data_IF_349641882191
#
_entry.id   IF_349641882191
#
_cell.length_a   1.000
_cell.length_b   1.000
_cell.length_c   1.000
_cell.angle_alpha   90.00
_cell.angle_beta   90.00
_cell.angle_gamma   90.00
#
_symmetry.space_group_name_H-M   'P 1'
#
loop_
_entity.id
_entity.type
_entity.pdbx_description
1 polymer ?
#
# COMPACT_ATOMS: atom_id res chain seq x y z
N UNK A 1 -69.67 -13.17 65.19
CA UNK A 1 -69.22 -12.72 64.66
C UNK A 1 -67.33 -12.02 65.11
N UNK A 2 -66.47 -12.10 64.45
CA UNK A 2 -65.25 -11.47 64.27
C UNK A 2 -64.72 -12.23 63.60
N UNK A 3 -64.00 -11.23 62.12
CA UNK A 3 -63.59 -11.54 60.77
C UNK A 3 -62.12 -11.58 60.76
N UNK A 4 -61.49 -12.47 60.96
CA UNK A 4 -59.63 -12.22 61.30
C UNK A 4 -59.11 -12.15 59.75
N UNK A 5 -58.30 -11.37 59.43
CA UNK A 5 -58.02 -11.08 58.01
C UNK A 5 -56.62 -11.77 58.23
N UNK A 6 -56.25 -12.54 57.35
CA UNK A 6 -55.02 -13.49 56.99
C UNK A 6 -53.84 -12.42 56.19
N UNK A 7 -52.82 -11.79 56.86
CA UNK A 7 -51.61 -11.09 56.42
C UNK A 7 -50.64 -11.97 55.42
N UNK A 8 -50.96 -12.07 54.07
CA UNK A 8 -50.13 -12.93 53.30
C UNK A 8 -48.59 -11.84 53.27
N UNK A 9 -47.65 -12.44 53.92
CA UNK A 9 -46.63 -11.73 54.01
C UNK A 9 -45.58 -12.10 52.20
N UNK A 10 -45.86 -11.16 51.55
CA UNK A 10 -45.12 -11.44 50.41
C UNK A 10 -43.57 -11.57 50.50
N UNK A 11 -42.88 -12.29 50.52
CA UNK A 11 -41.57 -12.44 50.35
C UNK A 11 -41.18 -12.22 48.78
N UNK A 12 -40.84 -10.53 49.01
CA UNK A 12 -39.95 -9.86 48.01
C UNK A 12 -38.56 -10.57 47.83
N UNK A 13 -38.56 -11.06 46.85
CA UNK A 13 -37.18 -12.18 46.50
C UNK A 13 -36.13 -10.68 45.94
N UNK A 14 -34.69 -10.72 46.29
CA UNK A 14 -34.09 -9.68 45.73
C UNK A 14 -33.78 -9.89 44.30
N UNK A 15 -33.60 -9.34 43.29
CA UNK A 15 -33.21 -9.81 42.16
C UNK A 15 -31.71 -10.55 42.49
N UNK A 16 -31.15 -11.39 41.20
CA UNK A 16 -29.97 -12.45 41.20
C UNK A 16 -29.03 -11.25 41.26
N UNK A 17 -28.17 -10.79 42.14
CA UNK A 17 -26.60 -10.40 41.77
C UNK A 17 -26.01 -11.07 41.03
N UNK A 18 -25.38 -10.71 39.91
CA UNK A 18 -24.55 -11.12 39.02
C UNK A 18 -24.72 -11.27 37.63
N UNK A 19 -25.99 -10.79 36.69
CA UNK A 19 -25.29 -10.14 36.02
C UNK A 19 -25.07 -8.86 35.28
N UNK A 20 -23.53 -8.86 35.90
CA UNK A 20 -22.65 -7.88 35.32
C UNK A 20 -23.60 -7.66 33.88
N UNK A 21 -24.19 -6.97 33.45
CA UNK A 21 -23.75 -6.29 31.90
C UNK A 21 -23.17 -6.21 31.49
N UNK A 22 -22.47 -7.29 31.19
CA UNK A 22 -21.29 -7.09 29.87
C UNK A 22 -21.97 -6.40 29.01
N UNK A 23 -21.58 -5.04 29.10
CA UNK A 23 -21.60 -4.18 28.08
C UNK A 23 -20.77 -4.27 27.13
N UNK A 24 -21.44 -4.67 26.14
CA UNK A 24 -21.17 -5.16 24.96
C UNK A 24 -21.66 -3.61 24.58
N UNK A 25 -20.37 -2.69 24.86
CA UNK A 25 -20.01 -1.38 23.93
C UNK A 25 -19.35 -1.94 22.77
N UNK A 26 -20.63 -2.19 21.85
CA UNK A 26 -20.68 -2.31 20.21
C UNK A 26 -19.53 -1.05 20.27
N UNK A 27 -18.21 -1.72 19.43
CA UNK A 27 -17.57 -0.54 19.09
C UNK A 27 -17.52 0.42 18.40
N UNK A 28 -17.96 1.61 18.73
CA UNK A 28 -18.51 2.64 17.55
C UNK A 28 -17.25 2.55 16.38
N UNK A 29 -17.92 2.59 15.03
CA UNK A 29 -17.03 2.62 14.07
C UNK A 29 -16.09 1.23 14.06
N UNK A 30 -16.40 0.19 14.26
CA UNK A 30 -15.18 -0.64 13.49
C UNK A 30 -14.54 -0.38 11.41
N UNK A 31 -15.18 0.39 10.83
CA UNK A 31 -14.91 0.92 9.74
C UNK A 31 -13.41 1.50 9.93
N UNK A 32 -13.05 2.62 10.85
CA UNK A 32 -11.85 3.66 10.70
C UNK A 32 -10.47 2.23 11.33
N UNK A 33 -11.16 1.66 11.97
CA UNK A 33 -9.79 0.62 12.36
C UNK A 33 -9.67 -0.29 11.56
N UNK A 34 -10.62 -0.90 10.76
CA UNK A 34 -10.73 -1.88 9.54
C UNK A 34 -9.68 -1.37 8.50
N UNK A 35 -9.82 0.08 8.12
CA UNK A 35 -9.28 1.10 6.99
C UNK A 35 -8.04 1.21 7.47
N UNK A 36 -7.59 1.42 8.52
CA UNK A 36 -6.04 1.61 9.04
C UNK A 36 -5.40 -0.35 9.05
N UNK A 37 -6.00 -0.89 9.63
CA UNK A 37 -5.71 -2.41 9.25
C UNK A 37 -5.25 -2.58 8.49
N UNK A 38 -6.33 -2.69 7.22
CA UNK A 38 -6.34 -3.18 5.61
C UNK A 38 -4.94 -1.95 5.07
N UNK A 39 -5.16 -0.87 5.63
CA UNK A 39 -4.08 -0.08 4.97
C UNK A 39 -2.56 -0.69 5.51
N UNK A 40 -2.66 -0.97 6.71
CA UNK A 40 -1.26 -1.62 7.85
C UNK A 40 -0.59 -2.82 6.70
N UNK A 41 -1.61 -3.64 6.25
CA UNK A 41 -1.37 -4.85 5.40
C UNK A 41 -0.77 -4.36 3.76
N UNK A 42 -1.81 -3.55 3.42
CA UNK A 42 -1.03 -2.77 2.14
C UNK A 42 0.38 -2.68 2.13
N UNK A 43 0.77 -1.35 3.33
CA UNK A 43 2.00 -0.96 3.47
C UNK A 43 3.16 -1.90 3.71
N UNK A 44 2.79 -2.90 4.07
CA UNK A 44 3.46 -3.89 4.26
C UNK A 44 3.73 -5.22 3.28
N UNK A 45 3.08 -4.60 2.47
CA UNK A 45 2.86 -5.09 1.30
C UNK A 45 4.07 -5.04 -0.11
N UNK A 46 3.36 -3.61 0.09
CA UNK A 46 4.21 -2.67 -0.74
C UNK A 46 6.04 -2.35 -0.19
N UNK A 47 5.99 -2.11 1.29
CA UNK A 47 7.24 -2.70 1.62
C UNK A 47 8.32 -3.60 1.16
N UNK A 48 7.68 -4.51 1.17
CA UNK A 48 8.21 -6.28 0.51
C UNK A 48 8.34 -6.25 -0.58
N UNK A 49 7.88 -5.59 -1.68
CA UNK A 49 8.02 -5.87 -2.84
C UNK A 49 8.14 -4.65 -3.39
N UNK A 50 8.60 -3.75 -3.11
CA UNK A 50 10.05 -2.95 -3.42
C UNK A 50 11.36 -3.36 -2.67
N UNK A 51 11.47 -3.72 -1.65
CA UNK A 51 12.90 -4.55 -1.11
C UNK A 51 13.19 -5.70 -2.22
N UNK A 52 12.51 -6.03 -2.35
CA UNK A 52 12.47 -8.00 -3.32
C UNK A 52 12.80 -6.80 -4.74
N UNK A 53 12.15 -6.09 -5.24
CA UNK A 53 12.58 -5.38 -6.43
C UNK A 53 13.83 -4.67 -6.37
N UNK A 54 14.37 -3.88 -5.61
CA UNK A 54 15.06 -3.11 -4.73
C UNK A 54 16.70 -3.89 -4.87
N UNK A 55 16.51 -4.83 -4.50
CA UNK A 55 17.65 -5.86 -4.31
C UNK A 55 17.50 -6.63 -5.25
N UNK A 56 17.01 -7.15 -6.30
CA UNK A 56 16.96 -7.74 -7.48
C UNK A 56 17.43 -7.08 -8.80
N UNK A 57 18.01 -6.28 -9.18
CA UNK A 57 18.43 -5.37 -10.25
C UNK A 57 18.37 -6.23 -11.62
N UNK A 58 17.02 -5.60 -12.07
CA UNK A 58 17.44 -6.21 -13.67
C UNK A 58 18.57 -6.18 -14.51
N UNK A 59 18.57 -7.69 -14.83
CA UNK A 59 19.95 -7.92 -15.79
C UNK A 59 21.01 -8.65 -14.81
N UNK A 60 20.84 -8.79 -13.21
CA UNK A 60 21.47 -9.44 -12.35
C UNK A 60 23.31 -8.31 -12.16
N UNK A 61 23.96 -9.39 -11.47
CA UNK A 61 25.32 -8.29 -11.86
C UNK A 61 26.04 -9.23 -11.88
N UNK A 62 27.40 -9.10 -12.58
CA UNK A 62 28.58 -9.22 -13.19
C UNK A 62 29.18 -10.25 -12.70
N UNK A 63 29.06 -11.95 -13.45
CA UNK A 63 29.77 -12.78 -11.83
C UNK A 63 31.21 -12.72 -11.88
N UNK A 64 32.38 -12.65 -13.46
CA UNK A 64 33.30 -11.76 -13.55
C UNK A 64 33.87 -10.61 -13.26
N UNK A 65 34.94 -10.06 -13.39
CA UNK A 65 35.56 -8.98 -13.52
C UNK A 65 36.55 -9.00 -14.80
N UNK A 66 35.83 -8.26 -15.79
CA UNK A 66 36.54 -8.33 -17.00
C UNK A 66 37.47 -6.62 -17.23
N UNK A 67 38.88 -7.23 -17.71
CA UNK A 67 39.82 -6.23 -18.30
C UNK A 67 39.83 -6.14 -19.48
N UNK A 68 40.02 -4.75 -19.68
CA UNK A 68 40.46 -4.30 -21.41
C UNK A 68 41.52 -5.01 -21.53
N UNK A 69 41.13 -5.22 -23.33
CA UNK A 69 42.33 -4.98 -24.05
C UNK A 69 44.02 -4.94 -23.34
N UNK A 70 44.01 -3.76 -22.62
CA UNK A 70 45.33 -3.13 -22.52
C UNK A 70 45.72 -3.30 -21.26
N UNK A 71 44.87 -4.35 -20.41
CA UNK A 71 44.84 -5.22 -18.97
C UNK A 71 45.08 -3.43 -17.98
N UNK A 72 45.02 -2.29 -18.20
CA UNK A 72 44.68 -1.61 -17.31
C UNK A 72 43.64 -0.78 -17.00
N UNK A 73 42.45 -0.89 -17.75
CA UNK A 73 40.99 -0.07 -17.18
C UNK A 73 40.43 -1.74 -16.77
N UNK A 74 39.65 -1.55 -15.47
CA UNK A 74 38.35 -2.76 -15.52
C UNK A 74 37.15 -2.59 -17.02
N UNK A 75 36.64 -3.05 -17.17
CA UNK A 75 35.43 -2.80 -18.20
C UNK A 75 34.52 -2.98 -16.92
N UNK A 76 34.22 -3.80 -15.91
CA UNK A 76 33.21 -4.10 -15.04
C UNK A 76 33.76 -5.39 -14.20
N UNK A 77 33.52 -5.09 -13.34
CA UNK A 77 33.74 -5.74 -12.13
C UNK A 77 32.67 -6.55 -11.41
N UNK A 78 33.42 -7.96 -10.72
CA UNK A 78 32.07 -8.92 -10.40
C UNK A 78 31.10 -8.54 -8.67
N UNK A 79 30.20 -8.46 -9.25
CA UNK A 79 29.35 -7.72 -7.78
C UNK A 79 28.69 -6.50 -8.70
N UNK A 80 29.07 -5.97 -9.73
CA UNK A 80 28.36 -4.31 -10.53
C UNK A 80 27.39 -4.87 -11.00
N UNK A 81 26.00 -4.07 -11.15
CA UNK A 81 24.45 -4.54 -11.48
C UNK A 81 24.67 -3.93 -13.10
N UNK A 82 24.83 -5.01 -13.92
CA UNK A 82 24.32 -4.67 -15.69
C UNK A 82 23.77 -3.54 -15.88
N UNK A 83 23.10 -3.31 -15.16
CA UNK A 83 21.91 -2.52 -15.36
C UNK A 83 22.58 -1.28 -15.72
N UNK A 84 23.73 -1.07 -14.49
CA UNK A 84 24.58 0.39 -14.28
C UNK A 84 25.27 0.35 -15.50
N UNK A 85 26.10 -0.49 -16.24
CA UNK A 85 27.04 0.24 -16.97
C UNK A 85 26.23 -0.31 -18.37
N UNK A 86 25.19 -0.97 -19.02
CA UNK A 86 24.31 -0.72 -19.91
C UNK A 86 23.85 0.92 -20.27
N UNK A 87 22.56 1.03 -19.12
CA UNK A 87 21.71 1.81 -19.20
C UNK A 87 21.69 2.68 -17.91
N UNK A 88 23.03 3.63 -17.90
CA UNK A 88 23.05 4.39 -16.41
C UNK A 88 21.64 5.32 -16.19
N UNK A 89 21.21 5.81 -17.18
CA UNK A 89 19.86 6.54 -16.70
C UNK A 89 19.06 6.17 -15.80
N UNK A 90 18.41 4.86 -16.55
CA UNK A 90 17.53 3.84 -16.30
C UNK A 90 17.66 2.98 -15.10
N UNK A 91 18.57 3.08 -14.70
CA UNK A 91 19.43 2.12 -13.44
C UNK A 91 19.13 3.34 -12.10
N UNK A 92 19.61 4.44 -12.49
CA UNK A 92 19.17 5.43 -11.78
C UNK A 92 18.19 5.74 -11.24
N UNK A 93 16.97 5.46 -12.18
CA UNK A 93 15.72 5.70 -12.03
C UNK A 93 15.26 4.63 -11.31
N UNK A 94 15.46 3.75 -12.02
CA UNK A 94 14.88 2.15 -11.32
C UNK A 94 15.39 2.68 -9.24
N UNK A 95 16.51 2.90 -8.92
CA UNK A 95 17.26 2.87 -7.77
C UNK A 95 16.27 3.94 -7.00
N UNK A 96 16.06 4.98 -7.46
CA UNK A 96 15.87 6.28 -6.60
C UNK A 96 13.94 5.80 -7.11
N UNK A 97 13.61 5.22 -7.92
CA UNK A 97 12.12 4.75 -7.82
C UNK A 97 11.74 3.80 -6.69
N UNK A 98 12.52 2.48 -6.54
CA UNK A 98 12.54 1.40 -5.62
C UNK A 98 13.01 2.37 -4.06
N UNK A 99 14.04 3.22 -3.72
CA UNK A 99 13.84 3.68 -2.64
C UNK A 99 12.69 4.56 -2.14
N UNK A 100 12.34 5.27 -2.91
CA UNK A 100 11.21 6.47 -2.74
C UNK A 100 10.21 5.67 -2.69
N UNK A 101 9.68 4.18 -3.03
CA UNK A 101 8.54 3.22 -2.26
C UNK A 101 8.79 3.07 -1.56
N UNK A 102 10.15 2.26 -1.07
CA UNK A 102 10.34 1.59 0.36
C UNK A 102 10.40 2.80 1.49
N UNK A 103 10.54 4.21 1.53
CA UNK A 103 10.45 5.10 2.30
C UNK A 103 9.16 5.77 2.25
N UNK A 104 8.41 5.81 1.19
CA UNK A 104 7.05 5.87 1.05
C UNK A 104 6.01 4.99 2.20
N UNK A 105 6.49 3.92 1.41
CA UNK A 105 5.74 2.43 2.24
C UNK A 105 6.09 2.36 3.98
N UNK A 106 7.48 3.04 4.23
CA UNK A 106 8.10 2.64 6.00
C UNK A 106 7.28 3.97 6.47
N UNK A 107 7.30 5.16 5.80
CA UNK A 107 6.54 5.96 6.58
C UNK A 107 5.12 6.30 6.63
N UNK A 108 4.49 5.60 5.32
CA UNK A 108 2.92 5.01 5.95
C UNK A 108 2.48 4.05 6.99
N UNK A 109 3.50 3.18 7.28
CA UNK A 109 3.16 1.89 8.48
C UNK A 109 3.64 2.99 9.85
N UNK A 110 4.69 3.98 9.62
CA UNK A 110 5.03 4.43 11.30
C UNK A 110 3.94 5.21 11.24
N UNK A 111 2.83 5.60 10.02
CA UNK A 111 2.13 6.57 10.42
C UNK A 111 1.14 6.29 11.04
N UNK A 112 0.51 5.16 10.36
CA UNK A 112 -0.57 3.80 11.27
C UNK A 112 -0.09 3.45 12.22
N UNK A 113 0.91 3.25 12.26
CA UNK A 113 1.40 2.56 14.01
C UNK A 113 1.35 3.45 14.84
N UNK A 114 1.21 5.01 15.03
CA UNK A 114 1.65 5.87 15.72
C UNK A 114 0.30 6.43 15.99
N UNK A 115 -0.92 5.99 15.73
CA UNK A 115 -2.52 5.73 15.39
C UNK A 115 -2.96 7.68 14.83
N UNK A 116 -2.30 7.96 13.39
CA UNK A 116 -2.73 8.97 12.75
C UNK A 116 -3.67 9.10 12.31
N UNK A 117 -4.72 9.50 12.03
CA UNK A 117 -6.21 9.26 11.29
C UNK A 117 -5.73 9.03 9.95
N UNK A 118 -6.49 8.27 9.52
CA UNK A 118 -5.91 6.99 7.75
C UNK A 118 -6.56 8.40 6.88
N UNK A 119 -7.60 9.73 7.44
CA UNK A 119 -7.69 10.68 6.30
C UNK A 119 -6.82 11.57 6.31
N UNK A 120 -5.86 11.77 7.17
CA UNK A 120 -4.58 12.59 7.26
C UNK A 120 -3.82 13.04 6.11
N UNK A 121 -3.73 14.08 5.67
CA UNK A 121 -2.78 14.37 3.90
C UNK A 121 -1.55 13.59 4.22
N UNK A 122 -1.17 13.51 5.10
CA UNK A 122 0.38 12.60 5.15
C UNK A 122 0.48 11.27 4.87
N UNK A 123 -0.46 10.00 5.13
CA UNK A 123 -1.32 9.05 5.13
C UNK A 123 -1.33 9.07 3.41
N UNK A 124 -1.80 9.77 2.85
CA UNK A 124 -2.70 9.72 1.73
C UNK A 124 -1.36 10.02 1.31
N UNK A 125 -0.67 11.01 1.01
CA UNK A 125 0.71 11.30 0.28
C UNK A 125 1.55 10.15 0.53
N UNK A 126 2.09 9.24 1.46
CA UNK A 126 2.84 8.37 1.61
C UNK A 126 2.45 6.86 0.80
N UNK A 127 1.25 6.83 1.25
CA UNK A 127 0.29 6.44 0.11
C UNK A 127 0.37 6.33 -1.11
N UNK A 128 0.37 7.51 -1.81
CA UNK A 128 0.05 8.21 -3.25
C UNK A 128 1.73 7.50 -3.93
N UNK A 129 2.78 8.27 -3.18
CA UNK A 129 4.32 8.13 -3.65
C UNK A 129 4.78 6.59 -3.59
N UNK A 130 4.62 5.88 -2.17
CA UNK A 130 4.84 4.64 -2.57
C UNK A 130 4.42 3.57 -3.60
N UNK A 131 3.12 3.66 -4.00
CA UNK A 131 2.06 3.08 -5.25
C UNK A 131 2.74 3.71 -6.60
N UNK A 132 3.07 4.59 -6.69
CA UNK A 132 3.40 5.41 -7.63
C UNK A 132 4.77 4.77 -7.64
N UNK A 133 5.70 5.07 -6.81
CA UNK A 133 7.03 4.18 -7.11
C UNK A 133 7.28 3.04 -7.22
N UNK A 134 6.25 2.15 -6.63
CA UNK A 134 6.42 0.75 -7.43
C UNK A 134 5.96 0.62 -8.26
N UNK A 135 4.64 1.13 -8.80
CA UNK A 135 4.65 1.12 -10.83
C UNK A 135 5.60 2.03 -11.49
N UNK A 136 6.10 2.73 -10.96
CA UNK A 136 7.38 3.24 -12.03
C UNK A 136 8.56 2.11 -11.80
N UNK A 137 8.52 1.17 -10.67
CA UNK A 137 10.02 0.50 -10.26
C UNK A 137 9.97 -0.81 -11.41
N UNK A 138 8.77 -1.12 -10.94
CA UNK A 138 7.85 -2.42 -12.33
C UNK A 138 8.56 -2.09 -14.02
N UNK A 139 7.53 -0.96 -14.30
CA UNK A 139 7.87 -0.66 -15.28
C UNK A 139 8.90 -0.34 -15.82
N UNK A 140 9.89 -0.04 -15.65
CA UNK A 140 11.22 0.44 -15.51
C UNK A 140 12.32 -1.27 -15.46
N UNK A 141 11.54 -2.43 -14.34
CA UNK A 141 12.48 -3.38 -14.43
C UNK A 141 12.06 -3.83 -15.58
N UNK A 142 10.72 -4.39 -15.82
CA UNK A 142 9.98 -5.36 -17.07
C UNK A 142 10.46 -4.41 -19.24
N UNK A 143 10.84 -3.37 -19.03
CA UNK A 143 10.70 -3.16 -20.10
C UNK A 143 11.94 -2.51 -21.10
N UNK A 144 12.40 -3.10 -21.96
CA UNK A 144 13.28 -3.48 -22.93
C UNK A 144 13.43 -1.84 -23.69
N UNK A 145 12.39 -1.20 -23.68
CA UNK A 145 12.07 0.02 -24.76
C UNK A 145 13.07 1.35 -24.10
N UNK A 146 12.54 2.44 -24.77
CA UNK A 146 13.11 3.47 -24.60
C UNK A 146 12.82 3.73 -23.27
N UNK A 147 13.25 4.73 -22.46
CA UNK A 147 12.90 5.27 -20.73
C UNK A 147 12.34 5.86 -21.18
N UNK A 148 11.73 7.09 -22.02
CA UNK A 148 10.81 8.31 -22.53
C UNK A 148 9.81 7.58 -22.34
N UNK A 149 9.69 6.39 -23.01
CA UNK A 149 7.84 5.32 -23.24
C UNK A 149 7.86 4.60 -21.90
N UNK A 150 8.80 4.90 -21.03
CA UNK A 150 8.85 4.10 -19.63
C UNK A 150 8.17 4.88 -18.96
N UNK A 151 8.31 6.46 -18.92
CA UNK A 151 7.79 7.19 -18.11
C UNK A 151 6.63 7.85 -18.30
N UNK A 152 6.50 7.97 -19.99
CA UNK A 152 4.84 8.09 -20.52
C UNK A 152 4.23 7.04 -19.66
N UNK A 153 3.91 6.33 -20.02
CA UNK A 153 3.07 4.86 -19.93
C UNK A 153 2.89 5.14 -18.19
N UNK A 154 4.27 5.17 -17.53
CA UNK A 154 3.78 5.22 -15.79
C UNK A 154 3.49 6.56 -15.61
N UNK A 155 3.55 7.84 -16.29
CA UNK A 155 2.59 8.87 -15.81
C UNK A 155 0.81 8.63 -16.18
N UNK A 156 1.04 8.01 -17.53
CA UNK A 156 -0.84 7.60 -18.28
C UNK A 156 -1.15 6.45 -17.03
N UNK A 157 -0.80 5.41 -16.44
CA UNK A 157 -1.16 5.16 -15.62
C UNK A 157 -1.34 5.91 -14.25
N UNK A 158 -0.57 6.58 -13.31
CA UNK A 158 -0.68 6.91 -12.19
C UNK A 158 -1.85 8.37 -12.27
N UNK A 159 -1.67 9.15 -13.70
CA UNK A 159 -2.81 9.78 -13.87
C UNK A 159 -4.26 9.24 -13.75
N UNK A 160 -4.42 8.11 -14.71
CA UNK A 160 -5.69 7.21 -14.49
C UNK A 160 -6.06 6.65 -13.20
N UNK A 161 -5.19 6.33 -12.04
CA UNK A 161 -5.16 6.06 -11.01
C UNK A 161 -5.63 7.11 -10.42
N UNK A 162 -4.84 8.07 -9.95
CA UNK A 162 -5.36 9.32 -9.42
C UNK A 162 -6.70 9.78 -9.96
N UNK A 163 -7.11 10.06 -10.95
CA UNK A 163 -8.13 10.40 -11.36
C UNK A 163 -9.20 9.44 -10.80
N UNK A 164 -9.19 8.25 -11.44
CA UNK A 164 -9.92 7.33 -10.42
C UNK A 164 -10.04 7.47 -9.21
N UNK A 165 -9.48 7.84 -8.37
CA UNK A 165 -9.67 7.93 -6.74
C UNK A 165 -9.88 9.73 -6.38
N UNK A 166 -9.89 10.71 -7.69
CA UNK A 166 -10.34 11.77 -7.24
C UNK A 166 -11.70 11.89 -7.42
N UNK A 167 -12.24 10.99 -8.59
CA UNK A 167 -13.72 11.18 -9.34
C UNK A 167 -14.33 10.86 -7.97
N UNK A 168 -15.46 11.64 -7.64
CA UNK A 168 -17.07 11.31 -6.85
C UNK A 168 -17.98 9.80 -7.10
N UNK A 169 -18.05 9.09 -6.08
CA UNK A 169 -18.29 7.55 -6.55
C UNK A 169 -19.58 7.77 -6.98
N UNK A 170 -20.40 8.84 -7.51
CA UNK A 170 -21.78 8.95 -7.94
C UNK A 170 -21.15 8.98 -9.52
N UNK A 171 -20.04 9.64 -10.18
CA UNK A 171 -19.34 9.96 -11.63
C UNK A 171 -19.04 7.74 -12.02
N UNK A 172 -18.08 7.41 -10.53
CA UNK A 172 -17.21 6.26 -10.99
C UNK A 172 -18.08 5.08 -12.09
N UNK A 173 -20.22 5.19 -11.28
CA UNK A 173 -20.12 4.66 -12.36
C UNK A 173 -20.73 4.58 -13.28
N UNK A 174 -20.88 6.06 -13.95
CA UNK A 174 -20.73 6.28 -15.44
C UNK A 174 -19.98 5.49 -16.04
N UNK A 175 -18.76 6.11 -15.46
CA UNK A 175 -17.25 5.91 -16.38
C UNK A 175 -16.83 4.24 -16.13
N UNK A 176 -17.23 3.65 -15.22
CA UNK A 176 -17.57 2.20 -15.50
C UNK A 176 -17.87 1.33 -16.77
N UNK A 177 -19.43 2.32 -16.60
CA UNK A 177 -20.61 1.52 -17.50
C UNK A 177 -19.97 2.41 -19.28
N UNK A 178 -19.51 3.33 -18.89
CA UNK A 178 -19.18 3.48 -20.81
C UNK A 178 -18.02 2.71 -21.38
N UNK A 179 -17.07 2.33 -20.45
CA UNK A 179 -15.92 1.39 -20.61
C UNK A 179 -16.31 0.06 -20.83
N UNK A 180 -17.36 -0.79 -19.86
CA UNK A 180 -17.73 -1.70 -20.23
C UNK A 180 -18.48 -1.69 -21.63
N UNK A 181 -19.45 -0.57 -22.33
CA UNK A 181 -20.04 -0.60 -23.60
C UNK A 181 -19.65 -0.37 -24.41
N UNK A 182 -18.29 -0.06 -24.26
CA UNK A 182 -17.20 0.02 -25.44
C UNK A 182 -16.41 -0.89 -25.91
N UNK A 183 -16.19 -1.76 -24.86
CA UNK A 183 -16.06 -3.39 -25.55
C UNK A 183 -17.05 -4.33 -25.89
N UNK A 184 -18.42 -4.24 -26.28
CA UNK A 184 -19.40 -4.93 -26.94
C UNK A 184 -19.36 -4.57 -28.87
N UNK A 185 -18.41 -4.05 -29.13
CA UNK A 185 -18.75 -3.35 -30.76
C UNK A 185 -17.56 -3.94 -31.42
#
# INVERSE_FOLDING_TARGET
MANSAGMGGGQVYPPPHGQAAVNQQHPPNNWADNDANTLLVVATLITTLTYQLGSNVPGGYWQDTQLSADGKTELHRTGDPVMRDLHRPRYWVFMAASWMGFAGSMLMTLSLLVRMPVISRQVRWSFAVAYASLVLTFIVSQSGTHLSLDILVWAVVVAFLWLMTSVRPEHRARIVGCLCCAGDN
#
